data_IF_583441586124
#
_entry.id   IF_583441586124
#
_cell.length_a   1.000
_cell.length_b   1.000
_cell.length_c   1.000
_cell.angle_alpha   90.00
_cell.angle_beta   90.00
_cell.angle_gamma   90.00
#
_symmetry.space_group_name_H-M   'P 1'
#
loop_
_entity.id
_entity.type
_entity.pdbx_description
1 polymer ?
#
# COMPACT_ATOMS: atom_id res chain seq x y z
N UNK A 1 3.59 17.67 -3.22
CA UNK A 1 3.11 16.74 -3.85
C UNK A 1 1.28 17.14 -4.49
N UNK A 2 1.09 16.53 -5.29
CA UNK A 2 -0.41 16.69 -6.00
C UNK A 2 -1.07 15.31 -5.64
N UNK A 3 -2.20 15.44 -5.46
CA UNK A 3 -3.06 13.68 -5.21
C UNK A 3 -2.87 12.89 -6.21
N UNK A 4 -2.22 13.32 -7.31
CA UNK A 4 -2.74 12.86 -8.98
C UNK A 4 -0.90 11.87 -8.29
N UNK A 5 -0.14 12.56 -8.03
CA UNK A 5 0.73 11.92 -7.69
C UNK A 5 0.88 10.57 -6.92
N UNK A 6 0.12 10.74 -5.69
CA UNK A 6 -0.44 9.85 -4.67
C UNK A 6 -0.84 8.43 -5.34
N UNK A 7 -1.81 8.59 -6.19
CA UNK A 7 -2.67 7.96 -6.77
C UNK A 7 -1.96 7.03 -8.26
N UNK A 8 -0.98 7.47 -8.90
CA UNK A 8 0.38 6.58 -9.29
C UNK A 8 0.88 5.59 -8.41
N UNK A 9 1.48 6.37 -7.61
CA UNK A 9 2.62 5.44 -6.28
C UNK A 9 1.89 4.66 -6.01
N UNK A 10 0.62 4.72 -5.12
CA UNK A 10 -0.19 3.35 -5.13
C UNK A 10 -0.28 2.96 -6.12
N UNK A 11 -0.55 3.15 -7.46
CA UNK A 11 -0.87 2.08 -7.88
C UNK A 11 0.49 1.02 -8.48
N UNK A 12 1.73 1.63 -8.85
CA UNK A 12 2.32 1.08 -8.81
C UNK A 12 2.75 0.01 -7.51
N UNK A 13 2.35 0.43 -6.07
CA UNK A 13 2.62 -0.27 -5.27
C UNK A 13 1.46 -1.74 -5.02
N UNK A 14 0.36 -1.29 -5.56
CA UNK A 14 -0.61 -2.17 -5.48
C UNK A 14 -0.03 -3.60 -6.66
N UNK A 15 0.92 -3.04 -7.82
CA UNK A 15 0.83 -3.82 -9.14
C UNK A 15 2.42 -4.80 -8.28
N UNK A 16 2.86 -4.36 -7.31
CA UNK A 16 4.12 -4.93 -7.27
C UNK A 16 3.89 -6.08 -5.65
N UNK A 17 2.82 -5.24 -5.48
CA UNK A 17 2.55 -6.28 -4.20
C UNK A 17 1.34 -7.04 -4.93
N UNK A 18 0.88 -7.68 -5.83
CA UNK A 18 0.30 -8.66 -6.63
C UNK A 18 0.86 -9.34 -7.12
N UNK A 19 2.24 -9.03 -7.78
CA UNK A 19 3.39 -9.68 -8.58
C UNK A 19 4.04 -10.26 -7.03
N UNK A 20 4.10 -9.90 -6.37
CA UNK A 20 4.68 -10.64 -4.83
C UNK A 20 4.16 -11.51 -4.44
N UNK A 21 2.49 -12.00 -4.43
CA UNK A 21 1.60 -12.95 -4.44
C UNK A 21 0.93 -11.54 -2.78
N UNK A 22 0.99 -10.98 -2.46
CA UNK A 22 0.23 -10.70 -1.95
C UNK A 22 -1.07 -9.68 -2.27
N UNK A 23 -2.65 -10.19 -1.20
CA UNK A 23 -4.07 -10.17 -1.39
C UNK A 23 -3.92 -8.46 -1.28
N UNK A 24 -4.29 -7.91 -2.15
CA UNK A 24 -4.93 -6.32 -2.18
C UNK A 24 -6.36 -5.80 -2.23
N UNK A 25 -6.94 -5.40 -1.37
CA UNK A 25 -8.25 -5.35 -1.43
C UNK A 25 -8.98 -4.06 -0.70
N UNK A 26 -10.09 -3.15 -1.41
CA UNK A 26 -10.54 -2.42 -0.96
C UNK A 26 -11.62 -2.67 0.33
N UNK A 27 -11.34 -2.19 1.52
CA UNK A 27 -12.22 -2.08 2.52
C UNK A 27 -13.65 -1.40 2.81
N UNK A 28 -14.45 -1.38 2.93
CA UNK A 28 -15.95 -0.81 2.76
C UNK A 28 -15.51 1.04 3.15
N UNK A 29 -14.61 1.36 3.84
CA UNK A 29 -14.27 2.67 3.86
C UNK A 29 -13.39 3.32 3.30
N UNK A 30 -13.13 2.95 1.69
CA UNK A 30 -12.45 3.16 0.66
C UNK A 30 -10.88 3.02 1.12
N UNK A 31 -10.68 2.45 2.41
CA UNK A 31 -8.87 2.22 2.74
C UNK A 31 -8.61 0.73 1.71
N UNK A 32 -7.30 0.71 1.13
CA UNK A 32 -6.81 -0.52 0.56
C UNK A 32 -6.15 -1.08 1.52
N UNK A 33 -6.29 -2.72 1.89
CA UNK A 33 -6.02 -3.42 2.48
C UNK A 33 -4.93 -4.33 1.72
N UNK A 34 -3.44 -4.16 2.66
CA UNK A 34 -2.15 -5.08 1.47
C UNK A 34 -2.05 -6.13 2.42
N UNK A 35 -2.24 -7.65 2.07
CA UNK A 35 -2.19 -8.92 3.51
C UNK A 35 -0.88 -9.68 2.59
N UNK A 36 0.15 -9.35 3.20
CA UNK A 36 1.15 -10.26 2.83
C UNK A 36 0.75 -12.01 3.05
N UNK A 37 1.41 -12.69 1.52
CA UNK A 37 1.68 -14.14 1.44
C UNK A 37 1.60 -15.32 3.21
N UNK A 38 3.08 -14.33 3.56
CA UNK A 38 3.31 -15.00 5.40
C UNK A 38 2.37 -14.18 5.78
N UNK A 39 1.72 -14.71 6.82
CA UNK A 39 0.64 -14.88 7.98
C UNK A 39 1.48 -14.48 9.12
N UNK A 40 3.07 -14.46 8.90
CA UNK A 40 3.91 -13.91 10.23
C UNK A 40 3.86 -12.07 9.87
N UNK A 41 3.92 -12.04 8.96
CA UNK A 41 3.71 -10.29 8.29
C UNK A 41 2.62 -9.66 8.36
N UNK A 42 2.91 -8.15 8.83
CA UNK A 42 1.38 -7.15 9.44
C UNK A 42 1.02 -7.24 7.80
N UNK A 43 -0.54 -7.03 8.42
CA UNK A 43 -1.46 -6.22 7.53
C UNK A 43 -1.33 -4.54 7.71
N UNK A 44 -0.71 -4.13 5.95
CA UNK A 44 -0.74 -2.63 5.92
C UNK A 44 -2.09 -1.99 5.51
N UNK A 45 -2.59 -1.24 5.90
CA UNK A 45 -3.45 -0.59 5.67
C UNK A 45 -3.42 1.24 4.72
N UNK A 46 -3.60 1.12 3.47
CA UNK A 46 -3.50 2.83 2.96
C UNK A 46 -4.76 3.44 2.75
N UNK A 47 -4.99 5.00 2.84
CA UNK A 47 -6.02 5.40 2.52
C UNK A 47 -6.39 5.36 1.17
N UNK A 48 -7.25 5.53 0.02
CA UNK A 48 -7.51 5.66 -1.10
C UNK A 48 -6.89 6.96 -1.69
N UNK A 49 -7.20 7.86 -1.02
CA UNK A 49 -6.85 9.25 -1.21
C UNK A 49 -5.97 10.65 0.22
N UNK A 50 -4.84 11.11 -0.49
CA UNK A 50 -4.12 11.59 1.15
C UNK A 50 -3.62 12.95 -0.04
N UNK A 51 -4.47 14.61 1.15
CA UNK A 51 -3.96 15.49 1.14
C UNK A 51 -2.34 15.91 1.73
N UNK A 52 -1.94 14.70 2.31
CA UNK A 52 -0.74 14.56 3.05
C UNK A 52 0.37 13.87 2.16
N UNK A 53 1.44 14.76 1.97
CA UNK A 53 2.64 14.29 0.81
C UNK A 53 3.77 13.25 1.83
N UNK A 54 3.71 12.88 2.91
CA UNK A 54 4.25 11.96 3.66
C UNK A 54 3.56 10.63 3.51
N UNK A 55 2.30 10.45 3.43
CA UNK A 55 1.50 9.36 3.59
C UNK A 55 1.79 8.11 2.80
N UNK A 56 2.66 8.52 1.53
CA UNK A 56 3.38 7.78 0.67
C UNK A 56 4.52 6.92 1.08
N UNK A 57 5.21 8.31 2.03
CA UNK A 57 6.60 7.37 2.09
C UNK A 57 6.15 6.70 3.64
N UNK A 58 5.09 6.78 4.11
CA UNK A 58 5.47 6.23 5.44
C UNK A 58 4.62 4.83 5.00
N UNK A 59 3.60 4.84 3.83
CA UNK A 59 2.80 2.98 3.28
C UNK A 59 4.21 2.17 2.86
N UNK A 60 5.12 3.25 1.57
CA UNK A 60 6.12 2.29 1.09
C UNK A 60 7.33 1.95 2.36
N UNK A 61 7.60 2.43 3.58
CA UNK A 61 8.28 2.24 4.60
C UNK A 61 7.32 0.68 5.50
N UNK A 62 6.22 1.03 5.63
CA UNK A 62 5.55 -0.40 6.19
C UNK A 62 5.04 -1.63 5.57
N UNK A 63 5.26 -1.44 4.38
CA UNK A 63 5.31 -2.26 3.32
C UNK A 63 6.75 -2.96 3.51
N UNK A 64 7.43 -2.24 2.92
CA UNK A 64 8.78 -2.80 3.27
C UNK A 64 9.46 -3.58 4.44
N UNK A 65 8.65 -3.07 5.77
CA UNK A 65 9.00 -3.24 6.86
C UNK A 65 8.14 -4.89 6.85
N UNK A 66 6.78 -4.71 6.38
CA UNK A 66 5.68 -6.06 5.75
C UNK A 66 6.76 -7.33 5.23
N UNK A 67 7.88 -6.63 4.18
CA UNK A 67 8.04 -8.03 3.34
C UNK A 67 7.85 -7.36 1.73
N UNK A 68 7.49 -6.48 1.58
CA UNK A 68 7.48 -5.90 0.31
C UNK A 68 8.59 -5.59 -0.37
N UNK A 69 9.31 -6.14 -1.23
CA UNK A 69 10.66 -5.55 -1.96
C UNK A 69 10.02 -4.89 -2.78
N UNK A 70 9.79 -3.26 -2.64
CA UNK A 70 9.36 -2.30 -3.57
C UNK A 70 10.51 -1.50 -3.68
#
# INVERSE_FOLDING_TARGET
MSGSDYKKRLKALISTAEEQQWDVCKTSGGHWRFVPPDKQQNIVIAPATTRDHRAVANLEADLRRSGLSA
#
